data_IF_199388289463
#
_entry.id   IF_199388289463
#
_cell.length_a   1.000
_cell.length_b   1.000
_cell.length_c   1.000
_cell.angle_alpha   90.00
_cell.angle_beta   90.00
_cell.angle_gamma   90.00
#
_symmetry.space_group_name_H-M   'P 1'
#
loop_
_entity.id
_entity.type
_entity.pdbx_description
1 polymer ?
#
# COMPACT_ATOMS: atom_id res chain seq x y z
N UNK A 1 67.57 15.10 25.05
CA UNK A 1 68.07 14.19 25.94
C UNK A 1 67.02 13.10 25.58
N UNK A 2 66.54 11.87 25.31
CA UNK A 2 66.33 11.02 25.49
C UNK A 2 65.68 10.22 26.67
N UNK A 3 64.64 9.73 26.95
CA UNK A 3 64.81 8.69 28.03
C UNK A 3 63.13 7.87 27.49
N UNK A 4 63.42 7.29 26.50
CA UNK A 4 61.78 6.23 26.02
C UNK A 4 61.74 5.37 27.58
N UNK A 5 60.47 5.00 27.71
CA UNK A 5 60.05 3.95 28.55
C UNK A 5 58.34 3.39 27.16
N UNK A 6 59.09 1.96 26.77
CA UNK A 6 57.98 1.43 26.40
C UNK A 6 57.27 0.26 27.24
N UNK A 7 56.02 0.04 27.28
CA UNK A 7 55.20 -0.98 27.66
C UNK A 7 53.92 -1.06 27.12
N UNK A 8 54.03 -2.71 26.15
CA UNK A 8 52.85 -2.82 25.41
C UNK A 8 51.85 -3.88 26.10
N UNK A 9 50.48 -3.29 25.94
CA UNK A 9 48.97 -3.99 26.41
C UNK A 9 47.89 -3.34 25.81
N UNK A 10 47.41 -3.83 24.82
CA UNK A 10 46.93 -5.28 24.41
C UNK A 10 45.51 -4.97 23.79
N UNK A 11 45.66 -5.75 22.65
CA UNK A 11 44.82 -5.92 21.27
C UNK A 11 43.75 -6.79 21.90
N UNK A 12 42.47 -6.89 22.00
CA UNK A 12 41.55 -7.99 21.51
C UNK A 12 40.45 -7.80 21.27
N UNK A 13 39.67 -7.44 19.97
CA UNK A 13 39.18 -6.84 19.88
C UNK A 13 37.20 -8.11 19.57
N UNK A 14 36.50 -7.64 20.85
CA UNK A 14 35.64 -9.02 20.75
C UNK A 14 34.07 -8.49 19.53
N UNK A 15 34.42 -8.40 18.67
CA UNK A 15 32.45 -8.48 17.65
C UNK A 15 32.20 -9.85 17.87
N UNK A 16 30.69 -9.80 19.49
CA UNK A 16 30.02 -10.54 19.22
C UNK A 16 28.78 -10.45 18.43
N UNK A 17 28.99 -11.08 17.44
CA UNK A 17 27.98 -11.50 16.30
C UNK A 17 26.77 -12.25 17.04
N UNK A 18 25.52 -12.39 17.10
CA UNK A 18 24.65 -13.23 17.89
C UNK A 18 23.66 -13.63 16.25
N UNK A 19 24.80 -14.73 16.23
CA UNK A 19 23.70 -16.05 15.57
C UNK A 19 22.96 -16.59 15.79
N UNK A 20 21.48 -16.79 16.45
CA UNK A 20 21.17 -17.79 16.77
C UNK A 20 20.18 -18.92 15.78
N UNK A 21 21.13 -20.11 16.21
CA UNK A 21 20.69 -21.10 15.12
C UNK A 21 19.74 -21.89 16.38
N UNK A 22 18.27 -21.88 15.67
CA UNK A 22 17.42 -23.05 15.95
C UNK A 22 17.66 -24.08 15.42
N UNK A 23 18.03 -25.42 15.75
CA UNK A 23 17.96 -26.40 15.45
C UNK A 23 16.46 -27.07 15.58
N UNK A 24 16.26 -27.88 14.56
CA UNK A 24 14.83 -28.60 14.52
C UNK A 24 15.28 -29.69 14.68
N UNK A 25 14.40 -30.13 15.71
CA UNK A 25 14.80 -31.61 15.95
C UNK A 25 14.35 -32.85 15.68
N UNK A 26 15.03 -33.52 14.66
CA UNK A 26 14.63 -34.80 14.13
C UNK A 26 14.01 -35.78 14.71
N UNK A 27 12.82 -36.35 14.31
CA UNK A 27 12.22 -36.95 14.69
C UNK A 27 11.68 -38.65 13.84
N UNK A 28 12.50 -39.44 13.28
CA UNK A 28 12.50 -40.05 12.28
C UNK A 28 11.16 -41.06 11.64
N UNK A 29 11.22 -41.25 10.49
CA UNK A 29 10.35 -42.73 10.49
C UNK A 29 11.11 -42.91 8.58
N UNK A 30 11.37 -43.95 8.69
CA UNK A 30 11.89 -44.92 7.52
C UNK A 30 11.47 -44.43 5.99
N UNK A 31 12.50 -44.98 5.15
CA UNK A 31 11.66 -44.46 3.70
C UNK A 31 10.87 -45.30 2.80
N UNK A 32 10.30 -44.99 1.68
CA UNK A 32 9.27 -45.75 1.02
C UNK A 32 8.54 -44.74 -0.36
N UNK A 33 9.38 -45.12 -1.03
CA UNK A 33 9.13 -44.60 -2.54
C UNK A 33 7.76 -44.01 -2.84
N UNK A 34 7.65 -42.91 -3.09
CA UNK A 34 6.87 -42.26 -4.71
C UNK A 34 7.01 -41.08 -4.40
N UNK A 35 6.97 -40.42 -6.11
CA UNK A 35 7.23 -39.43 -6.86
C UNK A 35 6.52 -38.27 -5.56
N UNK A 36 7.00 -37.11 -5.88
CA UNK A 36 6.17 -35.52 -6.33
C UNK A 36 7.61 -34.97 -6.49
N UNK A 37 7.62 -34.44 -7.33
CA UNK A 37 7.76 -32.83 -7.29
C UNK A 37 7.75 -31.89 -7.00
N UNK A 38 8.27 -31.28 -5.50
CA UNK A 38 8.00 -30.48 -5.17
C UNK A 38 7.79 -29.08 -5.81
N UNK A 39 6.96 -28.54 -6.48
CA UNK A 39 7.03 -27.50 -7.01
C UNK A 39 7.92 -26.47 -6.18
N UNK A 40 8.67 -26.06 -6.70
CA UNK A 40 9.21 -24.38 -5.98
C UNK A 40 8.22 -23.42 -6.05
N UNK A 41 7.25 -23.52 -4.56
CA UNK A 41 6.74 -22.64 -4.06
C UNK A 41 7.48 -21.14 -4.23
N UNK A 42 7.68 -20.55 -5.01
CA UNK A 42 8.17 -19.21 -5.95
C UNK A 42 6.81 -18.46 -5.22
N UNK A 43 6.73 -18.07 -3.81
CA UNK A 43 6.05 -16.60 -3.48
C UNK A 43 6.08 -15.79 -4.20
N UNK A 44 5.59 -15.65 -5.61
CA UNK A 44 5.20 -14.25 -5.87
C UNK A 44 4.42 -13.89 -5.44
N UNK A 45 4.88 -12.80 -5.02
CA UNK A 45 3.81 -11.54 -4.43
C UNK A 45 3.78 -11.19 -6.02
N UNK A 46 2.23 -11.49 -6.99
CA UNK A 46 1.46 -10.99 -8.00
C UNK A 46 2.21 -9.76 -8.03
N UNK A 47 3.05 -9.01 -8.86
CA UNK A 47 3.32 -7.90 -8.76
C UNK A 47 2.46 -6.94 -9.88
N UNK A 48 2.36 -5.88 -9.61
CA UNK A 48 1.53 -4.77 -10.71
C UNK A 48 2.46 -5.18 -12.06
N UNK A 49 1.62 -5.23 -13.12
CA UNK A 49 2.37 -5.02 -14.32
C UNK A 49 2.98 -3.33 -14.33
N UNK A 50 4.38 -3.62 -14.55
CA UNK A 50 4.94 -2.16 -14.74
C UNK A 50 4.49 -1.09 -15.29
N UNK A 51 3.41 -1.23 -16.32
CA UNK A 51 3.05 -0.25 -17.21
C UNK A 51 1.71 0.33 -16.40
N UNK A 52 1.36 -0.16 -15.49
CA UNK A 52 0.56 0.13 -14.54
C UNK A 52 0.92 0.90 -13.45
N UNK A 53 2.19 0.71 -13.08
CA UNK A 53 2.75 1.14 -12.08
C UNK A 53 3.07 2.99 -12.51
N UNK A 54 2.56 3.90 -11.05
CA UNK A 54 2.66 5.61 -11.35
C UNK A 54 1.86 6.20 -10.99
N UNK A 55 1.27 7.36 -11.35
CA UNK A 55 0.63 8.55 -10.55
C UNK A 55 -0.75 8.31 -11.33
N UNK A 56 -1.95 8.09 -10.18
CA UNK A 56 -3.13 8.27 -10.72
C UNK A 56 -3.83 9.56 -10.06
N UNK A 57 -4.48 10.63 -10.73
CA UNK A 57 -4.94 11.73 -10.51
C UNK A 57 -6.31 11.71 -10.53
N UNK A 58 -7.03 11.70 -9.63
CA UNK A 58 -8.74 12.04 -9.55
C UNK A 58 -9.57 13.63 -8.93
N UNK A 59 -10.58 13.57 -8.85
CA UNK A 59 -12.03 14.57 -8.36
C UNK A 59 -12.45 13.07 -8.04
N UNK A 60 -12.19 13.46 -6.18
CA UNK A 60 -13.56 12.25 -5.21
C UNK A 60 -14.68 12.97 -4.86
N UNK A 61 -15.42 13.18 -5.10
CA UNK A 61 -16.81 13.71 -4.87
C UNK A 61 -16.99 13.29 -3.17
N UNK A 62 -17.35 14.37 -2.67
CA UNK A 62 -17.56 14.26 -1.00
C UNK A 62 -18.68 15.08 -0.67
N UNK A 63 -19.88 14.13 -0.31
CA UNK A 63 -21.21 14.11 0.15
C UNK A 63 -21.17 14.52 1.51
N UNK A 64 -21.01 16.00 2.13
CA UNK A 64 -21.53 16.04 3.21
C UNK A 64 -23.03 16.78 3.44
N UNK A 65 -23.68 15.41 4.06
CA UNK A 65 -24.79 15.32 4.72
C UNK A 65 -24.95 16.57 5.83
N UNK A 66 -25.44 17.86 5.18
CA UNK A 66 -25.79 18.59 6.19
C UNK A 66 -26.52 18.69 7.69
N UNK A 67 -26.17 18.01 8.53
CA UNK A 67 -27.39 17.73 9.52
C UNK A 67 -28.10 18.63 10.14
N UNK A 68 -27.79 20.35 10.20
CA UNK A 68 -28.98 21.22 10.54
C UNK A 68 -29.54 21.71 9.00
N UNK A 69 -29.63 21.26 7.77
CA UNK A 69 -30.38 21.20 6.42
C UNK A 69 -31.21 19.93 6.52
N UNK A 70 -30.82 19.30 7.20
CA UNK A 70 -32.48 17.62 7.16
C UNK A 70 -33.36 18.68 8.09
N UNK A 71 -33.33 19.89 8.55
CA UNK A 71 -34.51 20.16 9.13
C UNK A 71 -35.56 21.62 8.29
N UNK A 72 -34.49 22.22 7.90
CA UNK A 72 -34.91 23.12 6.96
C UNK A 72 -34.76 23.70 5.49
N UNK A 73 -33.98 22.34 4.73
CA UNK A 73 -33.40 22.64 3.36
C UNK A 73 -34.42 22.04 2.54
N UNK A 74 -34.85 22.55 1.42
CA UNK A 74 -35.37 21.52 0.29
C UNK A 74 -34.39 20.23 0.02
N UNK A 75 -34.27 18.94 -0.95
CA UNK A 75 -34.16 18.08 -0.80
C UNK A 75 -32.93 17.95 -1.76
N UNK A 76 -33.04 19.21 -2.63
CA UNK A 76 -31.52 19.31 -3.67
C UNK A 76 -30.59 20.28 -3.35
N UNK A 77 -30.88 21.27 -1.16
CA UNK A 77 -29.94 21.84 -0.92
C UNK A 77 -29.14 20.92 0.45
N UNK A 78 -29.39 19.94 0.46
CA UNK A 78 -29.57 19.06 1.57
C UNK A 78 -27.93 18.26 0.99
N UNK A 79 -26.82 18.44 0.19
CA UNK A 79 -26.16 17.81 -0.25
C UNK A 79 -25.19 19.05 -0.37
N UNK A 80 -24.53 19.57 -0.06
CA UNK A 80 -23.10 20.17 -0.53
C UNK A 80 -22.00 19.52 -0.94
N UNK A 81 -21.81 19.29 -2.60
CA UNK A 81 -20.46 18.69 -3.38
C UNK A 81 -19.94 19.25 -2.83
N UNK A 82 -18.96 19.12 -1.79
CA UNK A 82 -17.31 19.03 -1.29
C UNK A 82 -16.82 18.02 -2.54
N UNK A 83 -15.90 18.54 -2.71
CA UNK A 83 -14.48 17.43 -3.98
C UNK A 83 -12.98 17.81 -3.35
N UNK A 84 -12.76 16.72 -3.59
CA UNK A 84 -11.50 16.42 -2.91
C UNK A 84 -10.38 16.17 -4.27
N UNK A 85 -9.29 16.80 -4.45
CA UNK A 85 -8.24 16.00 -5.33
C UNK A 85 -7.59 14.76 -4.87
N UNK A 86 -7.73 13.91 -5.25
CA UNK A 86 -6.63 12.82 -4.65
C UNK A 86 -5.76 11.92 -6.12
N UNK A 87 -4.46 11.69 -5.25
CA UNK A 87 -3.59 11.38 -5.69
C UNK A 87 -3.56 10.04 -5.66
N UNK A 88 -3.04 8.70 -6.16
CA UNK A 88 -2.20 7.77 -6.02
C UNK A 88 -1.06 7.43 -6.22
N UNK A 89 -0.51 6.88 -5.93
CA UNK A 89 1.31 6.84 -6.24
C UNK A 89 1.12 5.00 -5.91
N UNK A 90 0.80 4.19 -7.20
CA UNK A 90 1.33 3.05 -7.20
C UNK A 90 3.14 2.67 -7.54
N UNK A 91 3.48 1.86 -6.50
CA UNK A 91 4.91 1.60 -6.58
C UNK A 91 4.59 0.04 -6.57
N UNK A 92 5.50 -0.66 -7.12
CA UNK A 92 5.65 -2.11 -6.96
C UNK A 92 5.94 -2.18 -5.80
N UNK A 93 6.09 -3.85 -5.78
CA UNK A 93 6.37 -4.63 -3.90
C UNK A 93 4.91 -4.23 -3.38
N UNK A 94 3.58 -4.13 -4.33
CA UNK A 94 2.20 -3.89 -2.82
C UNK A 94 2.44 -2.78 -2.00
N UNK A 95 2.74 -1.69 -2.30
CA UNK A 95 3.16 -0.55 -1.58
C UNK A 95 2.11 0.37 -2.15
N UNK A 96 1.65 1.54 -1.80
CA UNK A 96 0.59 2.41 -2.17
C UNK A 96 0.84 3.45 -1.50
N UNK A 97 0.70 4.98 -2.05
CA UNK A 97 0.46 6.10 -1.33
C UNK A 97 -0.42 7.26 -1.80
N UNK A 98 -1.18 7.66 -0.83
CA UNK A 98 -2.26 8.59 -1.76
C UNK A 98 -2.12 9.87 -0.77
N UNK A 99 -2.47 10.93 -1.95
CA UNK A 99 -2.72 11.84 -1.00
C UNK A 99 -3.91 12.77 -1.28
N UNK A 100 -5.07 13.28 -0.46
CA UNK A 100 -6.25 14.13 -0.79
C UNK A 100 -5.78 15.36 -0.33
N UNK A 101 -6.27 16.49 -1.38
CA UNK A 101 -6.05 17.81 -1.06
C UNK A 101 -7.35 18.45 -0.97
N UNK A 102 -7.74 19.16 -0.28
CA UNK A 102 -8.77 20.13 0.03
C UNK A 102 -8.68 21.02 -0.55
N UNK A 103 -9.72 21.82 -2.05
CA UNK A 103 -9.41 22.62 -2.85
C UNK A 103 -10.10 23.95 -1.97
N UNK A 104 -10.52 23.91 -0.73
CA UNK A 104 -11.08 24.80 0.03
C UNK A 104 -9.92 25.47 0.83
N UNK A 105 -9.03 24.98 1.38
CA UNK A 105 -7.68 25.43 2.11
C UNK A 105 -6.59 24.85 1.92
N UNK A 106 -6.49 24.55 0.49
CA UNK A 106 -5.02 23.77 -0.06
C UNK A 106 -4.44 22.81 1.18
N UNK A 107 -4.83 21.99 2.11
CA UNK A 107 -4.75 21.56 2.85
C UNK A 107 -4.48 20.03 2.12
N UNK A 108 -3.35 19.23 2.70
CA UNK A 108 -3.31 17.97 2.16
C UNK A 108 -2.87 17.40 2.91
N UNK A 109 -3.64 16.15 2.86
CA UNK A 109 -3.96 14.45 4.05
C UNK A 109 -2.72 13.87 3.18
N UNK A 110 -2.06 12.69 3.73
CA UNK A 110 -1.04 12.14 3.56
C UNK A 110 -1.41 10.67 3.97
N UNK A 111 -1.61 9.71 3.27
CA UNK A 111 -1.67 8.06 3.70
C UNK A 111 -0.50 6.91 3.38
N UNK A 112 -0.21 6.26 3.55
CA UNK A 112 0.69 5.04 3.37
C UNK A 112 -0.32 4.09 3.18
N UNK A 113 -0.29 3.04 2.70
CA UNK A 113 -1.30 2.17 2.02
C UNK A 113 -0.49 0.99 1.37
N UNK A 114 -1.24 -0.55 1.37
CA UNK A 114 -1.17 -1.66 0.85
C UNK A 114 -2.05 -1.61 0.38
N UNK A 115 -1.49 -2.62 -1.14
CA UNK A 115 -2.69 -2.62 -1.89
C UNK A 115 -2.30 -4.70 -2.07
N UNK A 116 -3.55 -5.61 -2.63
CA UNK A 116 -3.39 -6.67 -3.15
C UNK A 116 -4.43 -6.57 -4.27
N UNK A 117 -4.10 -7.85 -5.03
CA UNK A 117 -4.89 -8.14 -6.50
C UNK A 117 -6.26 -8.54 -6.11
N UNK A 118 -6.99 -8.17 -5.93
CA UNK A 118 -8.35 -8.77 -6.56
C UNK A 118 -8.72 -9.43 -6.84
N UNK A 119 -8.77 -9.00 -8.57
CA UNK A 119 -9.20 -9.23 -9.46
C UNK A 119 -7.74 -9.24 -11.12
N UNK A 120 -7.94 -10.17 -11.89
CA UNK A 120 -6.78 -10.07 -12.69
C UNK A 120 -7.06 -10.91 -13.88
N UNK A 121 -8.20 -10.59 -14.78
CA UNK A 121 -8.63 -10.63 -16.20
C UNK A 121 -7.49 -10.02 -17.29
N UNK A 122 -8.33 -10.77 -18.31
CA UNK A 122 -7.27 -10.00 -19.69
C UNK A 122 -7.75 -8.71 -20.06
N UNK A 123 -8.65 -7.73 -19.32
CA UNK A 123 -8.84 -6.68 -19.40
C UNK A 123 -8.72 -5.79 -18.33
N UNK A 124 -9.01 -6.23 -17.04
CA UNK A 124 -9.18 -5.56 -15.85
C UNK A 124 -8.18 -6.38 -15.03
N UNK A 125 -7.81 -5.08 -14.11
CA UNK A 125 -6.84 -5.53 -12.78
C UNK A 125 -7.60 -4.42 -11.91
N UNK A 126 -8.08 -5.51 -10.78
CA UNK A 126 -8.62 -4.53 -9.80
C UNK A 126 -7.84 -5.36 -8.21
N UNK A 127 -7.74 -3.96 -7.46
CA UNK A 127 -6.64 -3.86 -6.58
C UNK A 127 -7.24 -3.58 -5.50
N UNK A 128 -7.07 -4.00 -4.16
CA UNK A 128 -7.87 -3.60 -3.11
C UNK A 128 -7.25 -3.60 -2.29
N UNK A 129 -7.33 -2.00 -2.04
CA UNK A 129 -5.63 -0.73 -1.28
C UNK A 129 -6.49 -0.48 0.05
N UNK A 130 -5.69 -0.68 1.19
CA UNK A 130 -6.14 0.18 2.52
C UNK A 130 -4.89 0.91 2.65
N UNK A 131 -5.31 2.22 3.14
CA UNK A 131 -4.27 3.86 3.36
C UNK A 131 -4.54 3.60 5.39
N UNK A 132 -3.59 4.34 5.54
CA UNK A 132 -3.68 4.71 7.04
C UNK A 132 -3.37 6.17 6.98
N UNK A 133 -3.35 7.28 7.64
CA UNK A 133 -2.79 8.75 8.14
C UNK A 133 -2.06 8.21 9.03
N UNK A 134 -1.18 9.21 9.32
CA UNK A 134 -0.40 9.76 10.47
C UNK A 134 -1.86 9.57 12.28
N UNK A 135 -2.57 9.69 11.92
CA UNK A 135 -3.91 9.80 12.88
C UNK A 135 -4.32 8.81 13.54
N UNK A 136 -4.28 7.40 12.39
CA UNK A 136 -4.48 6.24 12.44
C UNK A 136 -5.97 6.01 11.77
N UNK A 137 -6.21 7.09 10.92
CA UNK A 137 -7.35 6.89 10.53
C UNK A 137 -7.16 6.08 9.26
N UNK A 138 -8.48 5.11 9.03
CA UNK A 138 -8.32 3.91 7.87
C UNK A 138 -8.71 4.09 7.17
N UNK A 139 -8.19 4.30 5.55
CA UNK A 139 -9.52 4.31 4.34
C UNK A 139 -9.21 3.44 3.62
N UNK A 140 -10.38 2.26 3.02
CA UNK A 140 -10.11 1.67 2.01
C UNK A 140 -10.75 1.75 0.71
N UNK A 141 -9.70 1.55 -0.79
CA UNK A 141 -10.45 1.98 -2.02
C UNK A 141 -10.16 0.22 -2.99
N UNK A 142 -11.30 0.23 -3.51
CA UNK A 142 -10.79 -0.27 -4.84
C UNK A 142 -10.49 0.49 -6.01
N UNK A 143 -9.59 -0.15 -6.42
CA UNK A 143 -8.73 0.64 -7.57
C UNK A 143 -9.03 -0.65 -8.89
N UNK A 144 -9.79 -0.09 -9.88
CA UNK A 144 -9.79 -0.80 -10.81
C UNK A 144 -9.36 -0.10 -12.25
N UNK A 145 -8.90 -0.96 -12.63
CA UNK A 145 -7.51 -0.32 -14.31
C UNK A 145 -8.21 -1.32 -15.77
N UNK A 146 -7.99 -0.31 -16.60
CA UNK A 146 -8.27 -1.34 -18.00
C UNK A 146 -7.35 -1.33 -18.53
N UNK A 147 -6.80 -2.44 -18.82
CA UNK A 147 -5.19 -2.93 -19.23
C UNK A 147 -4.96 -1.96 -20.68
N UNK A 148 -6.20 -2.16 -21.51
CA UNK A 148 -6.09 -1.54 -22.92
C UNK A 148 -6.63 0.00 -23.01
N UNK A 149 -7.39 0.46 -22.16
CA UNK A 149 -8.01 1.70 -22.79
C UNK A 149 -7.01 2.84 -21.65
N UNK A 150 -5.89 2.51 -21.01
CA UNK A 150 -5.53 3.45 -20.08
C UNK A 150 -6.73 3.81 -19.13
N UNK A 151 -8.15 3.85 -19.10
CA UNK A 151 -8.68 3.90 -17.91
C UNK A 151 -8.75 3.42 -16.84
N UNK A 152 -9.16 3.98 -15.62
CA UNK A 152 -9.35 3.64 -14.10
C UNK A 152 -10.27 4.76 -13.31
N UNK A 153 -10.49 3.58 -12.38
CA UNK A 153 -11.40 3.87 -11.57
C UNK A 153 -11.01 3.40 -10.03
N UNK A 154 -11.35 4.84 -9.25
CA UNK A 154 -11.60 4.48 -8.11
C UNK A 154 -12.65 4.45 -6.98
N UNK A 155 -12.90 3.74 -6.20
CA UNK A 155 -14.29 3.44 -5.15
C UNK A 155 -13.87 3.46 -3.75
N UNK A 156 -14.02 4.18 -2.92
CA UNK A 156 -13.65 4.50 -1.51
C UNK A 156 -15.14 3.21 -1.27
N UNK A 157 -14.72 2.76 0.30
CA UNK A 157 -16.17 2.21 0.61
C UNK A 157 -17.00 2.93 1.03
N UNK A 158 -18.60 2.54 0.60
CA UNK A 158 -19.92 3.65 1.09
C UNK A 158 -19.93 4.76 -0.06
N UNK A 159 -18.91 4.91 -0.99
CA UNK A 159 -18.95 6.20 -1.83
C UNK A 159 -19.29 5.81 -3.49
N UNK A 160 -19.76 6.63 -3.96
CA UNK A 160 -19.59 6.34 -5.39
C UNK A 160 -17.99 6.07 -6.16
N UNK A 161 -18.30 5.46 -7.33
CA UNK A 161 -16.42 5.54 -7.92
C UNK A 161 -16.91 6.65 -8.50
N UNK A 162 -15.32 7.02 -8.85
CA UNK A 162 -14.78 7.64 -9.68
C UNK A 162 -13.41 7.68 -10.44
N UNK A 163 -13.40 8.27 -11.39
CA UNK A 163 -12.37 8.47 -12.52
C UNK A 163 -10.95 8.75 -11.94
N UNK A 164 -9.97 7.99 -12.04
CA UNK A 164 -8.54 8.28 -12.31
C UNK A 164 -7.24 8.16 -13.05
N UNK A 165 -7.14 9.39 -13.46
CA UNK A 165 -6.15 9.30 -14.80
C UNK A 165 -4.54 8.90 -14.23
N UNK A 166 -4.01 8.08 -15.47
CA UNK A 166 -2.59 7.80 -14.71
C UNK A 166 -1.63 8.89 -15.67
N UNK A 167 -1.05 9.29 -14.90
CA UNK A 167 0.13 11.04 -15.21
C UNK A 167 1.90 10.75 -15.61
#
# INVERSE_FOLDING_TARGET
>A
MMRRTFIITGITILTALMFVSFHISDFGFTPSSDTAQADSQNSSIKMIPENLAGVYKGIKPNFVINKAAEANLSPDRRNISAWKEVNFILIENGVIWMSETDPKDSSVSHYEGTYTIAKNSQDILELSARFVDWNKTSQSYILRFQKNSGKAAAQQEGQPEFEIIHY
#
